data_IF_329253104706
#
_entry.id   IF_329253104706
#
_cell.length_a   1.000
_cell.length_b   1.000
_cell.length_c   1.000
_cell.angle_alpha   90.00
_cell.angle_beta   90.00
_cell.angle_gamma   90.00
#
_symmetry.space_group_name_H-M   'P 1'
#
loop_
_entity.id
_entity.type
_entity.pdbx_description
1 polymer ?
#
# COMPACT_ATOMS: atom_id res chain seq x y z
N UNK A 1 12.98 -13.19 2.74
CA UNK A 1 13.07 -12.26 3.88
C UNK A 1 11.61 -11.68 4.51
N UNK A 2 10.90 -10.92 3.10
CA UNK A 2 9.57 -10.59 3.10
C UNK A 2 8.60 -11.77 3.91
N UNK A 3 8.58 -12.79 3.05
CA UNK A 3 7.52 -14.49 3.47
C UNK A 3 8.01 -14.64 4.82
N UNK A 4 9.04 -14.86 4.99
CA UNK A 4 9.82 -15.08 6.79
C UNK A 4 9.27 -14.33 7.80
N UNK A 5 9.66 -12.91 7.35
CA UNK A 5 9.12 -12.04 8.49
C UNK A 5 7.58 -12.33 8.53
N UNK A 6 6.34 -12.56 7.44
CA UNK A 6 4.85 -12.27 7.81
C UNK A 6 4.72 -13.33 8.47
N UNK A 7 5.41 -14.81 7.91
CA UNK A 7 4.72 -15.78 8.44
C UNK A 7 5.14 -15.84 10.02
N UNK A 8 6.64 -15.42 10.00
CA UNK A 8 6.88 -16.02 11.78
C UNK A 8 6.83 -14.78 12.80
N UNK A 9 6.35 -13.57 12.32
CA UNK A 9 5.85 -12.41 13.13
C UNK A 9 4.87 -11.58 12.95
N UNK A 10 3.83 -12.04 12.19
CA UNK A 10 2.70 -11.27 11.52
C UNK A 10 2.90 -10.04 10.55
N UNK A 11 4.08 -9.57 10.53
CA UNK A 11 4.22 -8.42 9.75
C UNK A 11 3.88 -7.87 8.19
N UNK A 12 2.85 -6.91 8.17
CA UNK A 12 2.02 -6.95 7.21
C UNK A 12 3.31 -5.48 6.65
N UNK A 13 3.53 -5.81 5.62
CA UNK A 13 4.34 -5.14 4.28
C UNK A 13 3.12 -4.33 3.16
N UNK A 14 3.13 -3.01 3.06
CA UNK A 14 2.90 -1.99 1.71
C UNK A 14 3.93 -1.35 1.53
N UNK A 15 3.84 -1.31 -0.14
CA UNK A 15 4.04 -0.96 -0.92
C UNK A 15 3.91 0.28 -1.58
N UNK A 16 4.39 1.80 -2.14
CA UNK A 16 4.07 2.25 -2.77
C UNK A 16 5.11 3.25 -3.12
N UNK A 17 4.53 3.10 -4.36
CA UNK A 17 5.53 3.57 -5.98
C UNK A 17 4.59 4.81 -6.57
N UNK A 18 6.13 5.59 -6.66
CA UNK A 18 5.71 7.18 -6.89
C UNK A 18 6.58 7.11 -8.20
N UNK A 19 5.91 6.96 -9.45
CA UNK A 19 6.74 7.56 -10.63
C UNK A 19 7.36 6.20 -11.37
N UNK A 20 6.49 4.77 -10.29
CA UNK A 20 7.41 3.62 -10.98
C UNK A 20 6.08 2.46 -10.60
N UNK A 21 6.12 1.24 -11.81
CA UNK A 21 5.57 0.16 -11.56
C UNK A 21 5.74 -0.51 -10.10
N UNK A 22 4.90 0.01 -9.57
CA UNK A 22 4.66 -0.62 -7.45
C UNK A 22 4.10 -2.15 -7.47
N UNK A 23 3.05 -2.05 -8.48
CA UNK A 23 3.10 -3.54 -8.10
C UNK A 23 3.74 -4.79 -8.98
N UNK A 24 4.32 -4.25 -10.04
CA UNK A 24 5.66 -5.37 -10.60
C UNK A 24 6.77 -5.53 -9.70
N UNK A 25 7.50 -4.02 -9.50
CA UNK A 25 8.58 -3.94 -8.36
C UNK A 25 8.01 -4.69 -6.99
N UNK A 26 6.93 -4.50 -6.27
CA UNK A 26 6.74 -5.18 -5.52
C UNK A 26 6.87 -6.62 -5.36
N UNK A 27 5.85 -7.44 -6.44
CA UNK A 27 6.06 -8.67 -6.73
C UNK A 27 7.43 -9.26 -6.77
N UNK A 28 8.37 -8.50 -7.14
CA UNK A 28 10.19 -8.73 -7.44
C UNK A 28 10.66 -9.22 -6.15
N UNK A 29 10.30 -8.60 -4.89
CA UNK A 29 10.65 -8.90 -3.72
C UNK A 29 9.46 -9.30 -2.72
N UNK A 30 8.48 -10.23 -3.52
CA UNK A 30 7.55 -10.96 -2.27
C UNK A 30 6.28 -10.24 -1.79
N UNK A 31 5.86 -8.80 -2.00
CA UNK A 31 5.09 -8.20 -2.06
C UNK A 31 3.77 -8.79 -2.66
N UNK A 32 2.18 -9.09 -1.91
CA UNK A 32 1.52 -9.25 -3.35
C UNK A 32 0.93 -7.72 -3.70
N UNK A 33 0.71 -7.85 -4.79
CA UNK A 33 -0.48 -6.53 -5.58
C UNK A 33 -1.23 -6.08 -4.92
N UNK A 34 -2.16 -6.92 -3.62
CA UNK A 34 -2.82 -6.21 -3.33
C UNK A 34 -2.34 -5.46 -1.88
N UNK A 35 -1.28 -5.54 -1.84
CA UNK A 35 -0.08 -4.47 -0.48
C UNK A 35 0.50 -3.68 -1.71
N UNK A 36 0.14 -3.21 -2.79
CA UNK A 36 1.38 -2.30 -3.81
C UNK A 36 0.42 -1.42 -4.14
N UNK A 37 0.72 -0.12 -3.99
CA UNK A 37 -0.52 0.88 -4.68
C UNK A 37 0.53 1.51 -5.52
N UNK A 38 0.21 2.40 -6.67
CA UNK A 38 0.87 3.47 -7.18
C UNK A 38 -0.09 4.49 -7.17
N UNK A 39 1.09 5.51 -6.66
CA UNK A 39 0.25 7.47 -6.13
C UNK A 39 1.36 8.42 -7.07
N UNK A 40 0.41 9.40 -7.31
CA UNK A 40 0.83 10.08 -7.63
C UNK A 40 1.61 10.90 -6.71
N UNK A 41 3.15 11.59 -7.30
CA UNK A 41 4.21 12.31 -6.75
C UNK A 41 3.94 13.58 -6.60
N UNK A 42 2.57 14.16 -6.52
CA UNK A 42 2.18 15.99 -5.77
C UNK A 42 1.59 16.44 -4.76
N UNK A 43 1.53 16.91 -4.44
CA UNK A 43 0.61 17.45 -3.16
C UNK A 43 -0.10 16.78 -2.32
N UNK A 44 -1.36 16.42 -3.33
CA UNK A 44 -2.32 16.38 -3.21
C UNK A 44 -2.39 14.63 -3.52
N UNK A 45 -1.55 13.86 -4.25
CA UNK A 45 -1.24 12.63 -4.10
C UNK A 45 -0.75 11.86 -2.94
N UNK A 46 0.03 12.74 -2.85
CA UNK A 46 1.15 12.30 -1.14
C UNK A 46 0.22 12.68 0.07
N UNK A 47 -0.45 13.86 0.04
CA UNK A 47 -1.51 13.76 1.50
C UNK A 47 -2.41 12.75 1.27
N UNK A 48 -3.05 12.17 0.07
CA UNK A 48 -3.93 11.07 0.37
C UNK A 48 -3.18 9.71 0.27
N UNK A 49 -2.14 9.87 0.05
CA UNK A 49 -1.24 8.59 0.46
C UNK A 49 -1.35 8.24 2.01
N UNK A 50 -0.83 9.33 2.70
CA UNK A 50 -0.47 9.62 4.26
C UNK A 50 -1.91 9.31 4.97
N UNK A 51 -3.30 9.92 4.34
CA UNK A 51 -4.57 9.80 4.72
C UNK A 51 -5.05 8.44 4.47
N UNK A 52 -4.71 7.36 4.06
CA UNK A 52 -5.09 6.36 3.57
C UNK A 52 -3.97 5.22 4.61
N UNK A 53 -2.94 5.42 4.49
CA UNK A 53 -2.13 4.86 5.08
C UNK A 53 -2.06 4.96 7.14
N UNK A 54 -2.50 5.90 7.16
CA UNK A 54 -2.94 6.42 8.68
C UNK A 54 -4.60 5.23 8.86
N UNK A 55 -5.02 5.19 7.53
CA UNK A 55 -6.51 4.36 8.12
C UNK A 55 -6.14 2.69 8.24
N UNK A 56 -5.20 2.69 7.34
CA UNK A 56 -4.47 1.17 7.20
C UNK A 56 -4.03 0.46 8.38
N UNK A 57 -3.22 1.63 9.26
CA UNK A 57 -2.34 1.41 10.15
C UNK A 57 -3.26 1.24 11.23
N UNK A 58 -4.49 2.10 11.53
CA UNK A 58 -5.39 2.26 12.60
C UNK A 58 -6.08 0.88 12.23
N UNK A 59 -6.66 0.55 11.60
CA UNK A 59 -6.97 -1.14 11.47
C UNK A 59 -6.10 -1.94 11.71
N UNK A 60 -5.27 -2.51 11.56
CA UNK A 60 -4.02 -3.03 11.68
C UNK A 60 -3.68 -3.39 13.28
N UNK A 61 -3.66 -2.16 13.73
CA UNK A 61 -3.55 -1.56 15.22
C UNK A 61 -4.60 -2.12 16.34
N UNK A 62 -5.82 -2.42 15.29
CA UNK A 62 -7.10 -2.28 15.97
C UNK A 62 -7.11 -4.19 16.32
N UNK A 63 -6.58 -4.92 15.63
CA UNK A 63 -6.46 -6.52 15.41
C UNK A 63 -7.21 -6.88 14.21
N UNK A 64 -7.41 -6.15 13.48
CA UNK A 64 -8.21 -6.56 11.95
C UNK A 64 -7.31 -6.61 11.44
N UNK A 65 -8.02 -7.62 10.20
CA UNK A 65 -6.93 -7.92 9.35
C UNK A 65 -7.35 -6.95 7.70
N UNK A 66 -6.32 -6.40 7.28
CA UNK A 66 -6.32 -5.50 6.15
C UNK A 66 -6.85 -5.42 4.99
N UNK A 67 -8.37 -5.25 4.95
CA UNK A 67 -8.87 -5.43 3.61
C UNK A 67 -7.71 -5.19 2.73
N UNK A 68 -8.52 -5.59 0.74
CA UNK A 68 -7.67 -5.53 0.42
C UNK A 68 -7.76 -4.16 -0.82
N UNK A 69 -9.18 -3.42 -0.17
CA UNK A 69 -9.64 -2.24 -0.78
C UNK A 69 -9.07 -1.09 0.09
N UNK A 70 -7.77 -0.96 1.21
CA UNK A 70 -7.28 -0.10 2.17
C UNK A 70 -6.86 0.88 0.71
N UNK A 71 -5.83 0.68 0.07
CA UNK A 71 -5.60 1.45 -1.43
C UNK A 71 -6.91 2.26 -2.49
N UNK A 72 -8.16 1.88 -1.95
CA UNK A 72 -8.65 2.17 -3.33
C UNK A 72 -9.19 4.01 -2.99
N UNK A 73 -8.26 4.51 -2.19
CA UNK A 73 -8.41 6.02 -2.49
C UNK A 73 -7.70 6.73 -3.06
N UNK A 74 -6.20 5.71 -2.54
CA UNK A 74 -4.77 6.00 -3.91
C UNK A 74 -5.35 5.90 -4.96
N UNK A 75 -5.41 5.35 -5.41
CA UNK A 75 -5.74 4.48 -6.73
C UNK A 75 -6.96 5.13 -7.61
N UNK A 76 -8.12 5.45 -6.55
CA UNK A 76 -9.02 6.44 -7.78
C UNK A 76 -8.57 7.69 -8.12
N UNK A 77 -7.35 8.28 -7.07
CA UNK A 77 -6.52 9.29 -7.26
C UNK A 77 -5.72 9.49 -8.29
N UNK A 78 -4.94 8.05 -8.47
CA UNK A 78 -3.99 8.15 -9.44
C UNK A 78 -4.56 8.04 -10.78
N UNK A 79 -5.75 7.21 -11.03
CA UNK A 79 -6.54 7.17 -12.27
C UNK A 79 -7.27 8.35 -12.71
N UNK A 80 -7.75 9.36 -11.56
CA UNK A 80 -8.49 10.41 -12.06
C UNK A 80 -7.33 11.68 -12.60
N UNK A 81 -6.20 11.66 -12.04
CA UNK A 81 -5.69 12.09 -11.61
C UNK A 81 -4.01 11.58 -12.85
N UNK A 82 -4.17 11.07 -13.91
CA UNK A 82 -2.75 10.55 -14.24
C UNK A 82 -1.95 11.57 -14.51
#
# INVERSE_FOLDING_TARGET
>A
MIETQKEKYGWEFLFLGANIDAIETAGSIGISPERAVNYKSDSIGTKKNYDTLNKAVEEVRSGNELKKEWKADIEKDYNERK
#
